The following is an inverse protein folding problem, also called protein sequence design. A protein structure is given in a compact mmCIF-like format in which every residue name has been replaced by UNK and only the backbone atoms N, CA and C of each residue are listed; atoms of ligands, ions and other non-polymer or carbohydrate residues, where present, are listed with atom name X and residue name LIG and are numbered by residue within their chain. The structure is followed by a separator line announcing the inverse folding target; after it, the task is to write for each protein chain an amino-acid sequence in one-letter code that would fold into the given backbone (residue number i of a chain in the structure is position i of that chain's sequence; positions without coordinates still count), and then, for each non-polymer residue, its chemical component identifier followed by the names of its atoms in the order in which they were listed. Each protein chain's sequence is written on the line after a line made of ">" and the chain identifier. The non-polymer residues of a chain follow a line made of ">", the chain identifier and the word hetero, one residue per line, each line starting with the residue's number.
data_IF_131802794857
#
_entry.id   IF_131802794857
#
_cell.length_a   1.000
_cell.length_b   1.000
_cell.length_c   1.000
_cell.angle_alpha   90.00
_cell.angle_beta   90.00
_cell.angle_gamma   90.00
#
_symmetry.space_group_name_H-M   'P 1'
#
loop_
_entity.id
_entity.type
_entity.pdbx_description
1 polymer ?
#
# COMPACT_ATOMS: atom_id res chain seq x y z
N UNK A 1 6.27 25.59 -8.23
CA UNK A 1 5.53 24.42 -9.16
C UNK A 1 4.17 24.35 -8.17
N UNK A 2 3.08 24.75 -8.64
CA UNK A 2 2.26 24.48 -7.97
C UNK A 2 1.28 22.75 -7.92
N UNK A 3 1.11 22.09 -6.94
CA UNK A 3 0.61 20.65 -8.05
C UNK A 3 -0.52 21.07 -8.90
N UNK A 4 -0.91 20.15 -9.68
CA UNK A 4 -1.69 20.20 -10.47
C UNK A 4 -2.87 19.97 -9.75
N UNK A 5 -3.84 20.57 -9.35
CA UNK A 5 -4.91 19.95 -8.72
C UNK A 5 -6.37 18.83 -8.80
N UNK A 6 -5.97 18.50 -9.81
CA UNK A 6 -6.69 17.49 -10.67
C UNK A 6 -5.84 16.23 -11.17
N UNK A 7 -4.91 15.00 -10.29
CA UNK A 7 -4.47 14.58 -10.90
C UNK A 7 -5.37 13.40 -11.70
N UNK A 8 -5.59 12.64 -12.80
CA UNK A 8 -6.17 11.77 -13.05
C UNK A 8 -5.96 10.02 -12.84
N UNK A 9 -7.19 9.99 -11.58
CA UNK A 9 -6.77 8.86 -10.99
C UNK A 9 -7.08 7.51 -11.83
N UNK A 10 -6.29 6.76 -12.48
CA UNK A 10 -6.08 5.47 -13.16
C UNK A 10 -6.27 4.19 -11.68
N UNK A 11 -7.54 3.66 -11.81
CA UNK A 11 -7.99 2.35 -11.12
C UNK A 11 -8.12 1.33 -11.66
N UNK A 12 -8.00 0.52 -11.76
CA UNK A 12 -8.49 -1.00 -12.79
C UNK A 12 -7.91 -1.80 -12.13
N UNK A 13 -8.52 -1.99 -10.85
CA UNK A 13 -7.99 -3.31 -10.10
C UNK A 13 -9.59 -4.27 -10.52
N UNK A 14 -9.13 -5.97 -10.22
CA UNK A 14 -10.20 -7.00 -9.87
C UNK A 14 -11.13 -6.69 -9.34
N UNK A 15 -10.77 -6.18 -8.18
CA UNK A 15 -12.10 -5.75 -7.04
C UNK A 15 -12.62 -4.63 -7.05
N UNK A 16 -12.00 -3.32 -8.03
CA UNK A 16 -12.57 -2.66 -7.76
C UNK A 16 -14.08 -1.73 -7.91
N UNK A 17 -14.42 -3.00 -8.93
CA UNK A 17 -16.00 -2.59 -9.04
C UNK A 17 -16.98 -2.95 -8.00
N UNK A 18 -16.55 -4.32 -7.25
CA UNK A 18 -17.43 -4.77 -5.79
C UNK A 18 -17.08 -4.28 -4.25
N UNK A 19 -15.81 -3.92 -4.87
CA UNK A 19 -15.58 -2.78 -3.50
C UNK A 19 -16.32 -1.65 -3.49
N UNK A 20 -16.61 -1.35 -4.77
CA UNK A 20 -17.04 0.65 -4.75
C UNK A 20 -18.45 0.41 -4.48
N UNK A 21 -18.94 -1.04 -5.24
CA UNK A 21 -20.46 -0.86 -4.49
C UNK A 21 -20.54 -0.97 -3.07
N UNK A 22 -20.06 -1.83 -2.21
CA UNK A 22 -19.66 -2.07 -0.87
C UNK A 22 -19.24 -0.81 -0.04
N UNK A 23 -18.32 0.19 -0.60
CA UNK A 23 -17.77 1.10 0.22
C UNK A 23 -19.25 2.42 0.14
N UNK A 24 -20.01 2.58 -1.11
CA UNK A 24 -21.08 3.45 -1.12
C UNK A 24 -22.39 2.64 -0.65
N UNK A 25 -22.61 1.37 0.06
CA UNK A 25 -24.06 0.61 0.91
C UNK A 25 -23.22 1.33 1.93
N UNK A 26 -21.92 1.19 2.66
CA UNK A 26 -21.60 1.38 3.89
C UNK A 26 -21.25 2.80 4.12
N UNK A 27 -21.42 3.16 3.66
CA UNK A 27 -21.25 5.08 3.50
C UNK A 27 -22.51 5.78 4.04
N UNK A 28 -23.39 4.87 3.46
CA UNK A 28 -25.13 5.29 3.19
C UNK A 28 -25.66 4.68 4.22
N UNK A 29 -24.91 3.72 5.25
CA UNK A 29 -25.29 3.12 6.24
C UNK A 29 -24.31 3.56 7.49
N UNK A 30 -23.44 4.70 7.28
CA UNK A 30 -22.55 5.25 8.17
C UNK A 30 -23.17 6.24 9.24
N UNK A 31 -23.31 6.30 10.16
CA UNK A 31 -23.90 7.27 11.30
C UNK A 31 -23.36 8.65 10.68
N UNK A 32 -23.85 9.81 11.15
CA UNK A 32 -23.92 10.85 10.75
C UNK A 32 -22.70 11.86 11.78
N UNK A 33 -22.68 10.81 13.08
CA UNK A 33 -21.62 11.72 13.74
C UNK A 33 -20.33 11.11 13.26
N UNK A 34 -19.50 10.32 12.68
CA UNK A 34 -18.47 9.60 12.21
C UNK A 34 -18.21 10.19 11.12
N UNK A 35 -16.64 10.47 11.00
CA UNK A 35 -16.07 11.69 10.44
C UNK A 35 -15.27 10.77 9.06
N UNK A 36 -14.71 11.21 8.25
CA UNK A 36 -13.66 10.81 7.59
C UNK A 36 -12.67 10.74 8.12
N UNK A 37 -11.54 11.69 8.98
CA UNK A 37 -10.59 11.20 9.88
C UNK A 37 -10.67 10.54 11.38
N UNK A 38 -11.95 10.21 11.36
CA UNK A 38 -12.53 8.83 12.18
C UNK A 38 -11.84 7.80 11.65
N UNK A 39 -12.47 7.15 10.79
CA UNK A 39 -12.04 6.28 10.11
C UNK A 39 -10.47 6.15 9.47
N UNK A 40 -9.67 6.92 9.14
CA UNK A 40 -8.76 7.19 8.99
C UNK A 40 -8.04 6.54 10.54
N UNK A 41 -8.21 7.01 11.02
CA UNK A 41 -7.49 7.03 12.36
C UNK A 41 -8.05 5.71 13.14
N UNK A 42 -8.93 5.05 12.74
CA UNK A 42 -9.81 3.62 12.49
C UNK A 42 -8.39 2.76 11.88
N UNK A 43 -8.15 2.96 10.85
CA UNK A 43 -7.06 2.58 9.38
C UNK A 43 -6.23 2.64 9.87
N UNK A 44 -5.32 3.19 10.54
CA UNK A 44 -4.16 3.14 11.51
C UNK A 44 -3.98 2.59 12.16
N UNK A 45 -5.17 2.85 13.48
CA UNK A 45 -5.56 1.63 14.30
C UNK A 45 -4.82 0.47 14.01
N UNK A 46 -6.19 0.22 13.04
CA UNK A 46 -5.90 -1.31 12.33
C UNK A 46 -4.50 -2.15 12.00
N UNK A 47 -3.80 -1.42 11.40
CA UNK A 47 -2.54 -1.17 10.99
C UNK A 47 -1.94 -1.28 12.15
N UNK A 48 -1.74 -0.63 12.82
CA UNK A 48 -0.87 -1.35 14.29
C UNK A 48 -1.09 -2.26 14.99
N UNK A 49 -2.49 -2.37 15.11
CA UNK A 49 -2.73 -3.53 15.83
C UNK A 49 -2.64 -5.14 15.15
N UNK A 50 -2.18 -4.96 13.90
CA UNK A 50 -1.85 -5.98 12.63
C UNK A 50 -0.44 -6.24 12.97
N UNK A 51 0.60 -5.02 13.23
CA UNK A 51 2.07 -5.72 13.23
C UNK A 51 1.96 -5.58 14.78
N UNK A 52 1.15 -5.21 15.76
CA UNK A 52 1.83 -5.79 17.26
C UNK A 52 0.92 -6.90 17.28
N UNK A 53 -0.18 -7.70 16.43
CA UNK A 53 -0.54 -8.86 16.24
C UNK A 53 0.06 -10.13 15.76
N UNK A 54 1.17 -9.93 14.54
CA UNK A 54 2.12 -10.08 13.79
C UNK A 54 3.39 -10.62 14.79
N UNK A 55 3.72 -9.59 15.84
CA UNK A 55 4.87 -9.87 16.37
C UNK A 55 4.60 -10.90 17.73
N UNK A 56 3.10 -10.44 18.26
CA UNK A 56 2.94 -11.26 19.66
C UNK A 56 2.48 -12.89 18.70
N UNK A 57 2.54 -13.14 17.65
CA UNK A 57 2.23 -14.22 17.14
C UNK A 57 3.80 -15.14 17.18
N UNK A 58 4.44 -14.79 17.63
CA UNK A 58 6.07 -14.95 18.06
C UNK A 58 5.71 -16.26 19.16
N UNK A 59 4.83 -15.28 19.61
CA UNK A 59 4.39 -15.98 21.41
C UNK A 59 3.45 -17.25 21.21
N UNK A 60 2.30 -16.75 20.56
CA UNK A 60 1.09 -18.07 20.24
C UNK A 60 0.40 -17.59 19.21
N UNK A 61 0.33 -18.72 17.57
CA UNK A 61 -0.41 -18.84 16.66
C UNK A 61 -1.54 -17.89 16.85
N UNK A 62 -2.03 -17.98 17.51
CA UNK A 62 -3.43 -17.52 18.13
C UNK A 62 -3.46 -16.11 17.56
N UNK A 63 -2.55 -14.96 17.76
CA UNK A 63 -2.79 -13.58 17.56
C UNK A 63 -2.43 -13.37 16.27
N UNK A 64 -2.22 -14.39 15.39
CA UNK A 64 -2.66 -14.37 13.72
C UNK A 64 -4.30 -13.80 13.30
N UNK A 65 -5.09 -14.24 14.62
CA UNK A 65 -6.52 -14.17 14.42
C UNK A 65 -6.50 -12.52 14.27
N UNK A 66 -6.02 -11.78 15.21
CA UNK A 66 -5.68 -10.09 15.46
C UNK A 66 -5.08 -9.79 14.40
N UNK A 67 -4.09 -10.35 13.60
CA UNK A 67 -3.25 -9.63 12.56
C UNK A 67 -4.30 -9.37 11.87
N UNK A 68 -4.95 -10.72 11.50
CA UNK A 68 -6.20 -10.62 10.28
C UNK A 68 -7.27 -9.90 10.49
N UNK A 69 -7.76 -9.43 11.86
CA UNK A 69 -8.95 -8.47 11.94
C UNK A 69 -8.00 -6.78 12.04
N UNK A 70 -7.15 -6.91 12.33
CA UNK A 70 -6.14 -5.39 12.04
C UNK A 70 -6.17 -5.43 10.40
N UNK A 71 -5.80 -6.16 9.84
CA UNK A 71 -5.37 -6.13 8.52
C UNK A 71 -7.06 -5.75 7.95
N UNK A 72 -8.08 -6.13 8.10
CA UNK A 72 -9.74 -6.00 7.87
C UNK A 72 -10.03 -4.67 8.33
N UNK A 73 -9.54 -4.09 9.59
CA UNK A 73 -10.21 -3.01 10.51
C UNK A 73 -9.33 -1.55 9.29
N UNK A 74 -7.84 -2.11 9.12
CA UNK A 74 -7.40 -1.04 8.54
C UNK A 74 -7.86 -0.85 7.12
N UNK A 75 -8.12 -1.67 6.38
CA UNK A 75 -9.39 -1.96 4.72
C UNK A 75 -10.01 -0.86 5.13
N UNK A 76 -10.99 -1.23 5.94
CA UNK A 76 -12.43 -0.54 6.04
C UNK A 76 -12.22 0.83 6.76
N UNK A 77 -11.53 1.02 7.45
CA UNK A 77 -10.74 3.24 7.87
C UNK A 77 -10.34 3.38 6.40
N UNK A 78 -9.61 3.34 5.83
CA UNK A 78 -8.94 3.36 4.86
C UNK A 78 -9.72 3.98 3.33
N UNK A 79 -10.34 2.62 3.41
CA UNK A 79 -11.43 2.57 1.79
C UNK A 79 -12.34 3.39 1.90
N UNK A 80 -13.07 3.48 3.10
CA UNK A 80 -14.19 4.27 3.31
C UNK A 80 -14.00 5.32 3.91
N UNK A 81 -13.37 6.17 4.56
CA UNK A 81 -12.97 7.44 4.50
C UNK A 81 -13.13 8.36 3.79
N UNK A 82 -12.54 8.13 2.58
CA UNK A 82 -12.80 9.11 1.28
C UNK A 82 -13.98 8.92 0.33
N UNK A 83 -14.55 7.73 0.63
CA UNK A 83 -15.98 7.36 0.44
C UNK A 83 -17.00 7.45 0.82
N UNK A 84 -16.97 7.96 1.93
CA UNK A 84 -17.58 8.54 2.80
C UNK A 84 -17.24 10.10 3.45
N UNK A 85 -16.15 10.82 2.34
CA UNK A 85 -16.24 12.11 1.95
C UNK A 85 -16.75 12.50 0.87
N UNK A 86 -17.03 11.49 -0.08
CA UNK A 86 -17.53 12.12 -1.44
C UNK A 86 -18.71 11.57 -1.25
N UNK A 87 -19.54 11.20 -0.43
CA UNK A 87 -20.84 10.72 -0.29
C UNK A 87 -21.34 11.34 -0.01
N UNK A 88 -20.91 12.68 1.24
CA UNK A 88 -21.18 13.33 1.96
C UNK A 88 -20.99 15.35 1.21
N UNK A 89 -20.38 15.19 0.07
CA UNK A 89 -19.99 16.26 -0.52
C UNK A 89 -19.54 16.70 0.78
N UNK A 90 -18.38 16.58 1.56
CA UNK A 90 -17.00 17.34 2.50
C UNK A 90 -15.89 16.81 2.35
N UNK A 91 -15.49 16.71 0.92
CA UNK A 91 -14.02 16.51 0.64
C UNK A 91 -13.26 17.79 0.91
N UNK A 92 -12.00 17.48 0.99
CA UNK A 92 -11.14 18.53 1.65
C UNK A 92 -10.08 18.02 0.65
N UNK A 93 -9.54 18.28 -1.33
CA UNK A 93 -8.97 16.94 -1.90
C UNK A 93 -7.32 17.38 -1.53
N UNK A 94 -6.92 18.65 -1.31
CA UNK A 94 -5.68 18.63 -0.70
C UNK A 94 -5.17 17.65 0.73
N UNK A 95 -5.93 18.06 1.69
CA UNK A 95 -5.88 17.79 3.00
C UNK A 95 -5.78 16.13 2.95
N UNK A 96 -7.37 15.58 2.45
CA UNK A 96 -7.67 14.33 2.23
C UNK A 96 -6.30 13.39 1.76
N UNK A 97 -5.80 14.05 0.42
CA UNK A 97 -4.79 13.50 -0.45
C UNK A 97 -3.12 13.35 0.47
N UNK A 98 -2.93 14.49 1.58
CA UNK A 98 -1.53 14.67 2.29
C UNK A 98 -1.79 13.10 3.25
N UNK A 99 -2.92 13.34 4.25
CA UNK A 99 -3.23 12.42 5.05
C UNK A 99 -3.61 10.83 4.37
N UNK A 100 -4.11 10.33 3.62
CA UNK A 100 -4.78 9.17 3.20
C UNK A 100 -2.98 8.84 3.15
N UNK A 101 -2.15 9.19 2.15
CA UNK A 101 -0.77 8.62 1.48
C UNK A 101 0.22 9.04 2.33
N UNK A 102 0.11 9.69 3.88
CA UNK A 102 1.33 9.97 4.83
C UNK A 102 0.70 8.34 6.00
N UNK A 103 -0.40 8.52 6.28
CA UNK A 103 -1.13 7.29 6.84
C UNK A 103 -0.73 5.72 5.75
N UNK A 104 -1.01 5.54 5.04
CA UNK A 104 -0.97 4.49 4.11
C UNK A 104 0.81 4.10 4.06
N UNK A 105 1.72 5.09 4.40
CA UNK A 105 3.14 4.68 4.41
C UNK A 105 3.34 3.73 5.67
N UNK A 106 2.72 5.10 6.95
CA UNK A 106 2.79 4.64 7.90
C UNK A 106 2.42 3.31 7.99
N UNK A 107 1.28 2.42 7.60
CA UNK A 107 0.12 1.62 8.10
C UNK A 107 1.20 0.56 7.67
N UNK A 108 1.52 0.76 6.48
CA UNK A 108 2.95 -0.57 5.56
C UNK A 108 3.38 -0.61 6.26
N UNK A 109 4.10 0.07 6.85
CA UNK A 109 5.64 0.07 8.04
C UNK A 109 4.99 -0.86 9.42
N UNK A 110 3.87 -0.74 10.06
CA UNK A 110 3.37 -1.38 10.77
C UNK A 110 3.51 -2.67 10.54
N UNK A 111 2.46 -3.01 9.63
CA UNK A 111 1.82 -4.13 9.41
C UNK A 111 3.02 -5.31 8.66
N UNK A 112 3.87 -4.70 7.46
CA UNK A 112 5.09 -5.36 6.99
C UNK A 112 6.05 -5.44 8.28
N UNK A 113 7.06 -4.55 9.07
CA UNK A 113 7.74 -4.77 9.88
C UNK A 113 7.32 -5.60 11.21
N UNK A 114 5.98 -5.53 11.66
CA UNK A 114 5.66 -6.56 13.01
C UNK A 114 5.71 -8.13 11.87
N UNK A 115 5.20 -8.00 11.10
CA UNK A 115 5.23 -9.62 10.19
C UNK A 115 6.54 -9.99 10.59
N UNK A 116 7.52 -8.72 10.12
CA UNK A 116 8.97 -9.47 10.13
C UNK A 116 9.68 -10.08 11.66
N UNK A 117 8.87 -9.40 12.72
CA UNK A 117 8.91 -9.77 13.63
C UNK A 117 8.47 -11.07 14.09
N UNK A 118 8.00 -11.39 13.14
CA UNK A 118 6.98 -12.73 13.38
C UNK A 118 8.02 -14.13 13.29
N UNK A 119 7.86 -15.19 13.90
CA UNK A 119 8.66 -16.47 13.04
C UNK A 119 8.05 -16.70 11.61
N UNK A 120 7.54 -16.16 10.99
CA UNK A 120 7.16 -16.74 9.83
C UNK A 120 7.74 -16.08 8.83
N UNK A 121 8.37 -14.51 8.74
CA UNK A 121 9.12 -14.42 7.67
C UNK A 121 10.17 -13.52 8.28
N UNK A 122 11.38 -13.74 7.87
CA UNK A 122 12.86 -12.55 8.13
C UNK A 122 12.66 -11.37 8.16
N UNK A 123 12.93 -10.58 9.41
CA UNK A 123 13.22 -9.27 8.74
C UNK A 123 13.89 -8.52 7.69
N UNK A 124 14.59 -9.39 7.45
CA UNK A 124 15.69 -8.90 6.29
C UNK A 124 14.30 -8.44 4.65
N UNK A 125 13.68 -9.80 5.06
CA UNK A 125 12.73 -10.21 3.76
C UNK A 125 11.29 -9.15 3.95
N UNK A 126 10.83 -8.87 5.27
CA UNK A 126 9.89 -7.84 5.31
C UNK A 126 10.95 -6.30 4.61
N UNK A 127 12.20 -6.17 5.21
CA UNK A 127 12.30 -4.71 4.63
C UNK A 127 12.05 -4.53 3.44
N UNK A 128 12.71 -5.93 2.43
CA UNK A 128 12.48 -5.71 1.03
C UNK A 128 11.74 -5.60 0.53
N UNK A 129 10.41 -6.00 1.06
CA UNK A 129 8.76 -5.96 0.86
C UNK A 129 8.23 -5.31 1.64
N UNK A 130 8.52 -4.31 1.93
CA UNK A 130 8.52 -3.07 2.59
C UNK A 130 8.85 -1.53 1.80
N UNK A 131 10.56 -2.09 0.89
CA UNK A 131 10.87 -0.91 0.18
C UNK A 131 10.44 -0.99 -1.25
N UNK A 132 9.96 -2.59 -1.50
CA UNK A 132 9.58 -2.45 -2.78
C UNK A 132 7.95 -1.60 -2.86
N UNK A 133 6.89 -1.64 -1.93
CA UNK A 133 5.68 -0.67 -2.08
C UNK A 133 6.03 0.36 -1.78
N UNK A 134 6.82 1.42 -0.90
CA UNK A 134 7.35 2.60 -0.99
C UNK A 134 8.08 2.83 -1.95
N UNK A 135 9.06 1.98 -2.99
CA UNK A 135 9.71 2.59 -4.41
C UNK A 135 8.28 2.58 -5.36
N UNK A 136 7.03 1.67 -5.21
CA UNK A 136 6.31 1.84 -6.34
C UNK A 136 5.43 3.09 -5.77
N UNK A 137 5.08 3.46 -4.49
CA UNK A 137 4.27 4.23 -4.24
C UNK A 137 5.16 5.88 -4.62
N UNK A 138 6.28 5.73 -4.08
CA UNK A 138 7.37 7.09 -4.47
C UNK A 138 6.81 7.33 -6.02
N UNK A 139 7.14 6.56 -7.07
CA UNK A 139 7.04 6.57 -8.05
C UNK A 139 5.90 7.19 -8.80
N UNK A 140 5.06 6.55 -7.83
CA UNK A 140 3.22 7.12 -8.40
C UNK A 140 2.94 8.35 -7.77
N UNK A 141 3.67 8.83 -6.66
CA UNK A 141 3.63 9.95 -6.45
C UNK A 141 4.34 11.15 -6.86
N UNK A 142 5.45 11.26 -7.40
CA UNK A 142 6.11 11.81 -8.23
C UNK A 142 5.80 11.73 -9.74
N UNK A 143 4.73 10.80 -10.51
CA UNK A 143 4.04 10.61 -11.31
C UNK A 143 3.26 12.08 -11.21
N UNK A 144 2.40 11.84 -9.92
CA UNK A 144 1.02 12.37 -9.80
C UNK A 144 1.86 13.96 -9.78
N UNK A 145 2.60 14.63 -8.98
CA UNK A 145 3.01 16.26 -9.51
C UNK A 145 3.60 16.32 -10.33
N UNK A 146 4.27 15.46 -10.85
CA UNK A 146 5.11 15.74 -12.33
C UNK A 146 4.19 15.92 -13.75
N UNK A 147 3.71 14.99 -13.81
CA UNK A 147 2.24 15.00 -15.42
C UNK A 147 0.87 14.77 -15.25
N UNK A 148 0.48 14.53 -13.42
CA UNK A 148 -1.05 14.70 -12.74
C UNK A 148 -1.77 13.36 -13.01
N UNK A 149 -0.92 12.29 -13.30
CA UNK A 149 -1.44 10.70 -13.37
C UNK A 149 -0.78 10.47 -12.16
N UNK A 150 -1.98 9.84 -11.69
CA UNK A 150 -1.98 9.02 -10.52
C UNK A 150 -2.22 7.92 -10.35
N UNK A 151 -1.95 7.25 -10.53
CA UNK A 151 -2.12 5.18 -11.00
C UNK A 151 -2.07 4.40 -9.37
N UNK A 152 -3.00 3.95 -9.16
CA UNK A 152 -3.47 3.19 -7.65
C UNK A 152 -3.07 1.36 -8.58
N UNK A 153 -3.51 1.47 -9.28
CA UNK A 153 -3.26 -0.15 -9.66
C UNK A 153 -2.56 -0.92 -10.98
N UNK A 154 -1.62 -1.30 -10.91
CA UNK A 154 -0.74 -2.34 -11.78
C UNK A 154 -1.23 -3.82 -12.30
N UNK A 155 -1.66 -3.96 -13.60
CA UNK A 155 -1.81 -5.13 -13.81
C UNK A 155 -3.06 -5.92 -13.40
N UNK A 156 -3.98 -4.79 -13.15
CA UNK A 156 -5.08 -5.41 -12.62
C UNK A 156 -5.11 -5.65 -10.90
N UNK A 157 -4.36 -5.33 -10.49
CA UNK A 157 -3.52 -5.51 -9.20
C UNK A 157 -3.64 -3.78 -8.00
N UNK A 158 -4.66 -3.87 -7.05
CA UNK A 158 -4.16 -2.83 -6.21
C UNK A 158 -4.44 -2.72 -4.56
N UNK A 159 -4.58 -2.07 -4.26
CA UNK A 159 -4.75 -2.14 -2.38
C UNK A 159 -5.74 -3.27 -2.05
N UNK A 160 -6.62 -3.69 -2.29
CA UNK A 160 -7.30 -4.65 -1.81
C UNK A 160 -7.01 -6.07 -2.20
N UNK A 161 -6.26 -6.15 -3.74
CA UNK A 161 -6.02 -7.71 -3.97
C UNK A 161 -5.05 -7.44 -2.86
N UNK A 162 -4.11 -6.80 -2.89
CA UNK A 162 -2.77 -7.08 -1.61
C UNK A 162 -3.26 -7.50 -0.49
N UNK A 163 -4.15 -6.96 -0.01
CA UNK A 163 -5.11 -6.79 1.44
C UNK A 163 -5.40 -8.36 1.68
N UNK A 164 -6.30 -8.86 0.63
CA UNK A 164 -6.94 -9.98 -0.13
C UNK A 164 -5.48 -10.83 0.26
N UNK A 165 -4.49 -11.20 -0.80
CA UNK A 165 -3.83 -11.82 -0.47
C UNK A 165 -2.80 -12.22 0.77
N UNK A 166 -2.72 -10.86 1.65
CA UNK A 166 -2.32 -10.92 3.03
C UNK A 166 -3.23 -11.45 3.64
N UNK A 167 -4.28 -11.50 3.62
CA UNK A 167 -5.26 -12.42 4.77
C UNK A 167 -5.56 -14.04 4.46
N UNK A 168 -5.67 -13.95 2.96
CA UNK A 168 -5.22 -15.22 2.20
C UNK A 168 -3.59 -16.14 3.21
N UNK A 169 -2.41 -15.45 3.10
CA UNK A 169 -1.24 -15.72 3.76
C UNK A 169 -1.53 -15.63 5.40
N UNK A 170 -2.06 -15.14 5.85
CA UNK A 170 -2.29 -15.29 7.25
C UNK A 170 -3.15 -16.82 7.97
N UNK A 171 -4.39 -17.02 7.07
CA UNK A 171 -5.19 -18.24 6.78
C UNK A 171 -3.80 -19.57 6.43
N UNK A 172 -3.29 -19.34 5.78
CA UNK A 172 -2.00 -20.12 5.31
C UNK A 172 -1.75 -20.61 6.54
N UNK A 173 -0.85 -19.43 7.30
CA UNK A 173 0.53 -19.53 8.43
C UNK A 173 -0.77 -20.20 9.26
N UNK A 174 -2.24 -19.96 9.50
CA UNK A 174 -2.68 -20.48 10.95
C UNK A 174 -2.95 -22.23 10.57
N UNK A 175 -3.05 -22.42 9.39
CA UNK A 175 -2.90 -24.20 9.28
C UNK A 175 -2.00 -24.85 9.17
N UNK A 176 -0.73 -23.72 8.24
CA UNK A 176 0.18 -25.12 8.12
C UNK A 176 1.63 -24.67 9.22
N UNK A 177 1.17 -23.65 10.26
CA UNK A 177 2.01 -23.17 10.99
C UNK A 177 3.18 -22.42 10.12
N UNK A 178 4.81 -22.04 11.24
CA UNK A 178 5.89 -21.71 10.56
C UNK A 178 6.85 -22.62 10.06
N UNK A 179 7.03 -22.50 8.57
CA UNK A 179 7.99 -23.79 7.99
C UNK A 179 9.42 -22.66 7.43
N UNK A 180 10.36 -23.90 7.39
CA UNK A 180 11.90 -23.30 7.20
C UNK A 180 12.91 -24.43 6.60
N UNK A 181 13.15 -23.94 5.58
CA UNK A 181 14.01 -25.00 4.83
C UNK A 181 15.52 -24.86 5.16
N UNK A 182 16.42 -25.62 5.69
CA UNK A 182 17.94 -25.10 6.09
C UNK A 182 18.47 -25.04 4.84
N UNK A 183 18.76 -24.14 4.06
CA UNK A 183 19.83 -23.49 2.99
C UNK A 183 21.83 -23.29 3.47
N UNK A 184 22.46 -23.03 2.53
CA UNK A 184 23.36 -22.92 2.63
C UNK A 184 24.04 -21.21 3.15
N UNK A 185 22.75 -20.30 3.16
CA UNK A 185 22.28 -19.02 3.75
C UNK A 185 21.65 -18.90 4.19
N UNK A 186 21.39 -19.78 5.62
CA UNK A 186 20.52 -20.04 6.31
C UNK A 186 19.01 -20.76 6.25
N UNK A 187 18.39 -20.72 7.54
CA UNK A 187 16.73 -21.33 7.10
C UNK A 187 15.87 -20.26 6.51
N UNK A 188 15.47 -20.51 5.59
CA UNK A 188 14.12 -19.72 4.77
C UNK A 188 12.93 -20.13 4.73
N UNK A 189 12.10 -19.64 5.21
CA UNK A 189 10.47 -19.97 4.96
C UNK A 189 10.47 -20.21 3.26
N UNK A 190 8.98 -20.23 2.58
CA UNK A 190 8.33 -20.05 1.17
C UNK A 190 8.25 -18.77 1.55
N UNK A 191 7.57 -18.01 2.55
CA UNK A 191 7.41 -16.50 2.36
C UNK A 191 8.39 -15.80 1.96
N UNK A 192 9.65 -16.01 3.12
CA UNK A 192 11.18 -15.47 2.35
C UNK A 192 11.65 -15.51 0.94
N UNK A 193 11.41 -16.86 0.47
CA UNK A 193 11.69 -16.96 -1.21
C UNK A 193 10.33 -16.07 -1.85
N UNK A 194 9.04 -15.95 -1.68
CA UNK A 194 8.40 -15.14 -2.30
C UNK A 194 8.67 -13.82 -1.92
N UNK A 195 9.33 -13.31 -1.12
CA UNK A 195 9.08 -11.75 -0.99
C UNK A 195 10.52 -11.22 -1.90
N UNK A 196 11.68 -12.02 -1.63
CA UNK A 196 12.70 -11.69 -2.12
C UNK A 196 12.45 -11.64 -3.72
N UNK A 197 11.34 -13.05 -4.19
CA UNK A 197 10.93 -12.88 -5.58
C UNK A 197 10.49 -11.58 -6.14
N UNK A 198 9.29 -11.12 -5.09
CA UNK A 198 8.76 -10.05 -5.54
C UNK A 198 9.65 -8.82 -5.04
N UNK A 199 10.80 -8.99 -4.24
CA UNK A 199 11.11 -7.64 -4.71
C UNK A 199 12.27 -7.19 -5.84
N UNK A 200 12.68 -8.25 -6.14
CA UNK A 200 13.47 -8.69 -7.46
C UNK A 200 12.80 -8.32 -8.87
N UNK A 201 11.11 -8.56 -8.69
CA UNK A 201 10.28 -8.15 -9.71
C UNK A 201 10.19 -6.89 -10.27
N UNK A 202 9.78 -6.25 -8.83
CA UNK A 202 8.86 -5.01 -8.58
C UNK A 202 10.76 -3.38 -8.54
N UNK A 203 11.80 -4.41 -8.09
CA UNK A 203 13.20 -3.93 -8.46
C UNK A 203 12.96 -3.41 -10.38
N UNK A 204 13.15 -4.71 -10.69
CA UNK A 204 13.66 -4.38 -12.11
C UNK A 204 12.46 -4.09 -13.14
N UNK A 205 11.07 -4.05 -12.40
CA UNK A 205 10.25 -2.98 -12.86
C UNK A 205 9.94 -1.29 -12.62
N UNK A 206 10.31 -1.37 -11.60
CA UNK A 206 10.60 -0.01 -11.01
C UNK A 206 11.86 0.55 -11.89
N UNK A 207 12.87 -0.05 -12.15
CA UNK A 207 13.94 0.33 -13.26
C UNK A 207 13.53 0.66 -14.45
N UNK A 208 12.55 -0.37 -14.96
CA UNK A 208 11.81 0.18 -16.35
C UNK A 208 11.39 1.30 -16.37
N UNK A 209 10.18 1.22 -15.58
CA UNK A 209 9.30 2.31 -15.16
C UNK A 209 9.90 3.79 -15.23
N UNK A 210 11.13 3.67 -14.63
CA UNK A 210 11.82 5.51 -14.21
C UNK A 210 12.39 5.61 -15.77
N UNK A 211 13.17 4.34 -16.32
CA UNK A 211 13.51 4.38 -17.95
C UNK A 211 13.09 5.26 -18.57
N UNK A 212 11.64 4.19 -18.84
CA UNK A 212 10.77 4.37 -19.88
C UNK A 212 9.80 5.74 -19.72
N UNK A 213 9.32 5.95 -18.17
CA UNK A 213 9.05 7.09 -17.87
C UNK A 213 9.91 8.53 -18.32
N UNK A 214 11.06 8.36 -17.69
CA UNK A 214 12.41 10.13 -18.23
C UNK A 214 12.34 9.64 -20.07
N UNK A 215 12.31 8.78 -20.27
CA UNK A 215 12.69 9.08 -21.87
C UNK A 215 11.56 9.47 -22.70
N UNK A 216 10.43 9.05 -22.02
CA UNK A 216 9.00 9.85 -22.76
C UNK A 216 8.88 11.04 -22.27
N UNK A 217 9.56 12.01 -21.23
CA UNK A 217 9.42 13.16 -20.04
C UNK A 217 10.45 13.88 -21.02
N UNK A 218 11.61 13.57 -21.34
CA UNK A 218 12.69 13.97 -22.07
C UNK A 218 12.40 14.42 -23.30
N UNK A 219 11.81 13.16 -24.30
CA UNK A 219 10.95 13.88 -25.55
C UNK A 219 9.82 14.95 -25.63
N UNK A 220 9.20 14.95 -24.84
CA UNK A 220 8.27 16.26 -24.33
C UNK A 220 8.30 17.28 -23.72
N UNK A 221 10.13 17.45 -23.17
CA UNK A 221 10.04 18.75 -22.52
C UNK A 221 11.82 18.70 -23.13
N UNK A 222 11.94 18.70 -24.56
CA UNK A 222 13.68 19.12 -24.66
C UNK A 222 14.04 20.11 -24.22
N UNK A 223 15.36 20.10 -23.79
CA UNK A 223 16.20 21.30 -23.14
C UNK A 223 15.80 22.91 -23.95
N UNK A 224 15.32 24.06 -23.27
CA UNK A 224 15.46 24.74 -23.94
C UNK A 224 17.04 25.65 -24.97
N UNK A 225 16.11 25.95 -26.07
CA UNK A 225 18.20 26.16 -26.65
C UNK A 225 18.35 27.92 -26.38
N UNK A 226 18.08 28.45 -25.06
CA UNK A 226 18.26 29.47 -24.78
C UNK A 226 19.79 29.18 -24.52
N UNK A 227 21.11 30.39 -25.26
CA UNK A 227 22.13 30.13 -24.86
C UNK A 227 22.38 30.51 -23.71
N UNK A 228 23.07 29.80 -22.96
CA UNK A 228 23.72 30.32 -21.27
C UNK A 228 24.03 31.94 -22.00
N UNK A 229 23.36 33.14 -21.51
CA UNK A 229 24.12 34.74 -21.32
C UNK A 229 24.81 34.32 -20.10
N UNK A 230 26.30 34.05 -20.41
CA UNK A 230 27.59 34.21 -19.40
C UNK A 230 27.24 36.09 -18.88
N UNK A 231 26.77 36.25 -17.85
CA UNK A 231 26.93 37.69 -16.98
C UNK A 231 27.68 37.24 -16.49
#
# INVERSE_FOLDING_TARGET
>A
MQPKPNAVRVHQSFLAAPERELLIWLADHTPARILPDHLTLLGCAGALLSGLAFWASAVSPHFLWLAGAGIAINWFGDSLDGSLARRRKIERPAYGFFIDHTTDVASQAFVILGFGLSHYLRFEMACLLLLSFWMISLYTYIRAVAIGVFQISFWGIGPTELRVGLLCCVGGMMVVGPVSVTTPIGDLSPLDTMCALIFTVAFVWYLWMIRSEGRRLAILNPPSDQPVTSG
#
